data_IF_598720249453
#
_entry.id   IF_598720249453
#
_cell.length_a   1.000
_cell.length_b   1.000
_cell.length_c   1.000
_cell.angle_alpha   90.00
_cell.angle_beta   90.00
_cell.angle_gamma   90.00
#
_symmetry.space_group_name_H-M   'P 1'
#
loop_
_entity.id
_entity.type
_entity.pdbx_description
1 polymer ?
#
# COMPACT_ATOMS: atom_id res chain seq x y z
N UNK A 1 28.35 12.20 -24.49
CA UNK A 1 28.61 10.97 -24.83
C UNK A 1 28.06 10.38 -26.03
N UNK A 2 28.30 9.70 -26.63
CA UNK A 2 28.80 9.43 -28.47
C UNK A 2 27.38 8.87 -28.31
N UNK A 3 26.63 8.97 -29.98
CA UNK A 3 25.53 8.50 -30.47
C UNK A 3 25.15 6.99 -29.93
N UNK A 4 26.12 6.50 -30.27
CA UNK A 4 26.10 5.07 -29.91
C UNK A 4 26.20 4.57 -28.47
N UNK A 5 26.68 5.27 -27.83
CA UNK A 5 26.14 5.12 -26.31
C UNK A 5 24.74 5.79 -25.95
N UNK A 6 24.53 6.64 -26.80
CA UNK A 6 22.90 6.68 -25.78
C UNK A 6 22.09 6.02 -26.50
N UNK A 7 22.12 5.12 -27.93
CA UNK A 7 21.84 4.25 -28.32
C UNK A 7 21.39 2.53 -27.37
N UNK A 8 23.05 2.57 -26.93
CA UNK A 8 22.95 1.43 -26.08
C UNK A 8 21.84 1.77 -24.67
N UNK A 9 22.54 2.89 -23.98
CA UNK A 9 21.74 3.21 -23.19
C UNK A 9 19.95 2.94 -23.09
N UNK A 10 19.30 3.84 -24.06
CA UNK A 10 18.14 3.26 -24.32
C UNK A 10 17.49 2.42 -24.81
N UNK A 11 18.00 1.20 -25.27
CA UNK A 11 18.21 -0.30 -25.45
C UNK A 11 18.21 -0.89 -24.29
N UNK A 12 18.63 -0.55 -22.91
CA UNK A 12 19.15 -1.02 -21.85
C UNK A 12 17.94 -1.10 -21.12
N UNK A 13 17.58 0.52 -20.69
CA UNK A 13 16.44 0.63 -20.46
C UNK A 13 14.96 0.23 -21.45
N UNK A 14 14.65 0.11 -22.13
CA UNK A 14 13.80 -0.89 -22.64
C UNK A 14 14.01 -1.94 -22.61
N UNK A 15 14.53 -2.55 -22.42
CA UNK A 15 15.00 -4.07 -22.06
C UNK A 15 14.85 -4.47 -20.92
N UNK A 16 15.53 -3.45 -19.60
CA UNK A 16 14.69 -3.65 -18.67
C UNK A 16 13.79 -3.42 -18.50
N UNK A 17 12.86 -2.50 -18.55
CA UNK A 17 11.16 -2.45 -18.42
C UNK A 17 10.66 -3.60 -18.91
N UNK A 18 11.13 -3.77 -20.29
CA UNK A 18 10.35 -5.40 -21.08
C UNK A 18 10.30 -6.69 -19.81
N UNK A 19 11.43 -6.08 -19.51
CA UNK A 19 12.21 -7.33 -18.72
C UNK A 19 10.92 -7.64 -17.49
N UNK A 20 11.17 -6.35 -16.55
CA UNK A 20 10.28 -6.01 -15.37
C UNK A 20 8.82 -6.38 -15.63
N UNK A 21 8.12 -5.69 -16.83
CA UNK A 21 6.69 -6.09 -17.62
C UNK A 21 6.71 -7.66 -17.46
N UNK A 22 7.02 -8.20 -18.44
CA UNK A 22 7.49 -9.78 -18.23
C UNK A 22 7.23 -10.51 -17.00
N UNK A 23 7.99 -10.20 -15.93
CA UNK A 23 8.06 -10.58 -14.79
C UNK A 23 6.81 -10.13 -14.20
N UNK A 24 6.25 -9.52 -14.17
CA UNK A 24 4.94 -9.01 -13.09
C UNK A 24 3.53 -9.40 -14.14
N UNK A 25 3.67 -9.51 -15.39
CA UNK A 25 2.75 -9.78 -16.07
C UNK A 25 2.77 -11.49 -16.17
N UNK A 26 3.69 -11.81 -15.93
CA UNK A 26 4.30 -13.58 -15.43
C UNK A 26 3.37 -13.63 -13.90
N UNK A 27 4.17 -13.02 -13.22
CA UNK A 27 3.53 -13.38 -11.51
C UNK A 27 1.99 -12.97 -11.73
N UNK A 28 1.50 -12.10 -12.06
CA UNK A 28 0.17 -11.65 -11.92
C UNK A 28 -0.55 -12.55 -12.85
N UNK A 29 0.06 -13.25 -14.35
CA UNK A 29 -1.12 -14.32 -14.98
C UNK A 29 -0.41 -15.99 -14.37
N UNK A 30 0.12 -15.89 -13.31
CA UNK A 30 0.47 -17.05 -12.32
C UNK A 30 -0.31 -17.67 -11.51
N UNK A 31 -0.71 -15.98 -11.02
CA UNK A 31 -1.83 -15.82 -9.76
C UNK A 31 -3.25 -15.88 -10.18
N UNK A 32 -3.71 -15.14 -11.40
CA UNK A 32 -4.93 -15.42 -12.32
C UNK A 32 -4.86 -16.55 -12.89
N UNK A 33 -4.02 -17.49 -13.08
CA UNK A 33 -4.37 -18.63 -13.42
C UNK A 33 -4.38 -19.72 -12.38
N UNK A 34 -3.54 -19.33 -11.50
CA UNK A 34 -3.75 -20.40 -10.38
C UNK A 34 -5.26 -20.14 -9.86
N UNK A 35 -5.99 -19.17 -9.79
CA UNK A 35 -7.30 -18.74 -9.00
C UNK A 35 -8.42 -19.18 -9.87
N UNK A 36 -8.12 -19.54 -11.53
CA UNK A 36 -9.07 -20.08 -12.67
C UNK A 36 -8.77 -21.17 -12.70
N UNK A 37 -8.05 -21.86 -12.61
CA UNK A 37 -8.06 -23.39 -12.77
C UNK A 37 -7.92 -24.05 -11.62
N UNK A 38 -7.96 -23.47 -10.09
CA UNK A 38 -8.13 -24.08 -8.48
C UNK A 38 -9.79 -23.80 -8.56
N UNK A 39 -10.79 -22.71 -9.32
CA UNK A 39 -11.94 -22.71 -9.51
C UNK A 39 -12.94 -24.10 -9.31
N UNK A 40 -12.49 -24.83 -8.30
CA UNK A 40 -13.55 -26.06 -7.43
C UNK A 40 -13.76 -25.71 -6.88
N UNK A 41 -15.15 -25.47 -6.77
CA UNK A 41 -16.42 -25.20 -6.00
C UNK A 41 -16.17 -25.89 -4.50
N UNK A 42 -15.02 -24.94 -3.92
CA UNK A 42 -15.14 -25.09 -2.43
C UNK A 42 -15.99 -24.39 -1.47
N UNK A 43 -17.20 -24.67 -1.43
CA UNK A 43 -18.18 -24.25 -0.44
C UNK A 43 -17.86 -24.58 0.71
N UNK A 44 -16.17 -24.35 1.23
CA UNK A 44 -16.09 -24.17 2.50
C UNK A 44 -16.12 -23.15 3.12
N UNK A 45 -17.45 -22.93 3.73
CA UNK A 45 -18.46 -21.77 4.61
C UNK A 45 -17.56 -20.95 5.41
N UNK A 46 -17.21 -19.45 5.15
CA UNK A 46 -16.14 -18.87 6.04
C UNK A 46 -16.92 -18.89 7.77
N UNK A 47 -16.14 -19.05 8.42
CA UNK A 47 -16.02 -19.39 9.81
C UNK A 47 -15.86 -18.14 10.46
N UNK A 48 -16.59 -17.63 11.17
CA UNK A 48 -16.63 -16.58 12.09
C UNK A 48 -16.06 -16.99 13.45
N UNK A 49 -14.58 -16.47 14.30
CA UNK A 49 -14.42 -16.14 15.49
C UNK A 49 -14.85 -14.91 15.76
N UNK A 50 -15.48 -15.27 17.10
CA UNK A 50 -15.72 -13.81 18.28
C UNK A 50 -14.59 -13.67 18.52
N UNK A 51 -14.02 -12.48 18.76
CA UNK A 51 -12.68 -11.99 18.63
C UNK A 51 -13.47 -10.95 20.30
N UNK A 52 -12.33 -11.26 21.30
CA UNK A 52 -12.68 -10.10 22.56
C UNK A 52 -11.67 -8.55 22.35
N UNK A 53 -12.71 -7.90 22.82
CA UNK A 53 -12.71 -6.57 22.39
C UNK A 53 -11.68 -5.63 22.88
N UNK A 54 -11.02 -6.17 23.84
CA UNK A 54 -9.86 -5.49 24.84
C UNK A 54 -8.30 -5.25 23.87
N UNK A 55 -8.20 -5.23 22.94
CA UNK A 55 -7.29 -4.62 22.73
C UNK A 55 -6.85 -3.80 21.74
N UNK A 56 -5.99 -2.64 21.15
CA UNK A 56 -5.70 -1.64 21.21
C UNK A 56 -4.80 -1.79 19.95
N UNK A 57 -4.16 -2.60 19.73
CA UNK A 57 -3.02 -3.03 18.64
C UNK A 57 -3.54 -4.11 17.44
N UNK A 58 -3.12 -4.09 16.29
CA UNK A 58 -3.41 -5.17 15.22
C UNK A 58 -1.72 -5.77 14.47
N UNK A 59 -2.07 -7.00 14.91
CA UNK A 59 -0.68 -7.62 13.93
C UNK A 59 -1.33 -8.51 12.98
N UNK A 60 -1.13 -8.53 11.63
CA UNK A 60 -1.34 -9.64 10.34
C UNK A 60 -0.04 -9.74 9.75
N UNK A 61 0.24 -11.08 9.42
CA UNK A 61 0.96 -12.00 8.88
C UNK A 61 0.62 -13.14 8.72
N UNK A 62 0.28 -12.67 7.09
CA UNK A 62 -0.31 -13.51 6.29
C UNK A 62 0.86 -13.89 4.73
N UNK A 63 0.54 -15.10 4.30
CA UNK A 63 1.96 -15.25 3.35
C UNK A 63 1.02 -15.01 1.92
N UNK A 64 -0.06 -15.02 1.76
CA UNK A 64 -1.01 -15.36 0.19
C UNK A 64 -2.16 -15.37 0.87
N UNK A 65 -2.77 -14.06 0.69
CA UNK A 65 -4.29 -13.86 0.77
C UNK A 65 -5.41 -13.12 -0.06
N UNK A 66 -6.08 -12.78 0.35
CA UNK A 66 -7.47 -11.48 0.03
C UNK A 66 -7.71 -11.61 1.44
N UNK A 67 -7.42 -9.67 1.84
CA UNK A 67 -7.37 -9.73 3.44
C UNK A 67 -8.35 -8.62 3.13
N UNK A 68 -9.78 -8.35 3.46
CA UNK A 68 -10.55 -7.18 3.68
C UNK A 68 -10.83 -6.79 4.93
N UNK A 69 -10.30 -5.54 5.37
CA UNK A 69 -10.41 -4.86 6.44
C UNK A 69 -12.04 -3.63 6.53
N UNK A 70 -12.77 -4.09 6.95
CA UNK A 70 -14.34 -3.31 6.70
C UNK A 70 -14.57 -2.70 8.32
N UNK A 71 -15.43 -1.68 8.06
CA UNK A 71 -16.00 -1.17 8.83
C UNK A 71 -17.38 -1.88 9.46
N UNK A 72 -18.00 -1.84 10.02
CA UNK A 72 -18.93 -2.54 10.61
C UNK A 72 -19.54 -1.98 12.35
N UNK A 73 -20.25 -2.66 12.56
CA UNK A 73 -20.66 -2.59 14.73
C UNK A 73 -19.83 -3.05 15.69
N UNK A 74 -19.51 -4.09 15.35
CA UNK A 74 -18.31 -4.94 16.10
C UNK A 74 -17.17 -5.37 15.50
N UNK A 75 -16.20 -5.74 16.58
CA UNK A 75 -15.01 -6.99 16.21
C UNK A 75 -15.38 -8.23 15.70
N UNK A 76 -15.01 -8.51 14.36
CA UNK A 76 -15.19 -9.67 14.05
C UNK A 76 -13.99 -10.16 13.25
N UNK A 77 -13.94 -11.31 12.95
CA UNK A 77 -12.50 -11.85 11.61
C UNK A 77 -13.67 -13.64 11.52
N UNK A 78 -13.57 -13.25 10.13
CA UNK A 78 -14.18 -14.27 9.43
C UNK A 78 -12.97 -15.02 8.35
N UNK A 79 -13.12 -15.81 8.28
CA UNK A 79 -12.22 -16.86 6.77
C UNK A 79 -12.59 -18.22 6.57
N UNK A 80 -11.78 -18.99 5.28
CA UNK A 80 -12.40 -19.86 4.71
C UNK A 80 -11.00 -21.03 5.56
N UNK A 81 -10.22 -19.96 5.95
CA UNK A 81 -9.02 -20.76 5.82
C UNK A 81 -8.96 -21.62 7.80
N UNK A 82 -9.21 -22.77 7.73
CA UNK A 82 -8.95 -23.58 8.87
C UNK A 82 -7.70 -23.50 9.59
N UNK A 83 -7.03 -22.89 9.08
CA UNK A 83 -5.40 -22.66 10.07
C UNK A 83 -5.15 -21.21 10.25
N UNK A 84 -5.64 -20.39 10.10
CA UNK A 84 -5.66 -19.07 10.53
C UNK A 84 -5.89 -18.89 11.71
N UNK A 85 -4.70 -18.37 12.90
CA UNK A 85 -5.26 -18.31 13.91
C UNK A 85 -4.92 -16.80 14.18
N UNK A 86 -6.08 -16.74 15.62
CA UNK A 86 -6.87 -15.43 15.59
C UNK A 86 -6.36 -15.16 17.15
N UNK A 87 -5.30 -14.91 18.03
CA UNK A 87 -4.69 -14.95 19.17
C UNK A 87 -5.08 -13.43 19.79
N UNK A 88 -5.15 -13.01 20.98
CA UNK A 88 -5.42 -11.71 21.58
C UNK A 88 -4.34 -12.22 22.66
N UNK A 89 -3.00 -11.09 22.63
CA UNK A 89 -1.78 -11.28 22.91
C UNK A 89 -1.40 -10.17 24.01
N UNK A 90 -1.81 -10.02 24.79
CA UNK A 90 -1.41 -8.65 26.17
C UNK A 90 -2.40 -7.72 25.02
N UNK A 91 -2.60 -6.79 24.87
CA UNK A 91 -3.25 -5.72 24.07
C UNK A 91 -3.19 -5.53 22.67
N UNK A 92 -3.04 -6.94 21.98
CA UNK A 92 -2.81 -6.71 20.57
C UNK A 92 -3.44 -8.15 20.10
N UNK A 93 -4.23 -8.10 19.03
CA UNK A 93 -4.83 -9.04 18.44
C UNK A 93 -4.02 -9.18 17.28
N UNK A 94 -3.25 -10.59 17.39
CA UNK A 94 -2.37 -11.62 15.90
C UNK A 94 -3.32 -12.31 15.36
N UNK A 95 -2.82 -12.19 13.92
CA UNK A 95 -3.78 -12.77 12.79
C UNK A 95 -2.59 -13.43 11.78
N UNK A 96 -2.56 -14.76 12.04
CA UNK A 96 -1.49 -15.26 11.75
C UNK A 96 -1.61 -16.68 10.85
N UNK A 97 -1.19 -16.90 9.38
CA UNK A 97 -1.10 -18.43 9.36
C UNK A 97 -0.19 -19.47 10.56
N UNK A 98 -0.85 -20.63 10.53
CA UNK A 98 -0.02 -21.81 11.48
C UNK A 98 0.88 -21.84 10.48
N UNK A 99 2.21 -22.31 10.44
CA UNK A 99 2.52 -22.78 9.61
C UNK A 99 2.33 -24.44 9.36
N UNK A 100 2.67 -25.23 8.25
CA UNK A 100 1.39 -26.69 8.60
C UNK A 100 3.26 -26.93 7.19
N UNK A 101 3.73 -27.63 7.49
CA UNK A 101 4.58 -28.38 6.56
C UNK A 101 3.85 -29.24 5.45
N UNK A 102 2.43 -30.22 5.55
CA UNK A 102 2.12 -30.49 4.73
C UNK A 102 0.68 -30.07 4.60
N UNK A 103 0.20 -28.70 4.46
CA UNK A 103 -1.12 -28.41 4.07
C UNK A 103 -1.04 -27.86 2.55
N UNK A 104 -1.12 -28.67 1.62
CA UNK A 104 -1.60 -28.54 0.29
C UNK A 104 -3.35 -27.81 0.26
N UNK A 105 -3.35 -26.40 0.17
CA UNK A 105 -4.26 -25.67 -0.08
C UNK A 105 -4.88 -25.43 -1.31
N UNK A 106 -6.08 -25.91 -2.05
CA UNK A 106 -5.94 -25.59 -2.95
C UNK A 106 -7.53 -24.81 -3.43
N UNK A 107 -7.25 -23.68 -2.65
CA UNK A 107 -8.04 -22.34 -2.67
C UNK A 107 -7.11 -21.16 -2.25
N UNK A 108 -7.75 -20.43 -2.60
CA UNK A 108 -7.21 -18.62 -2.15
C UNK A 108 -7.34 -18.22 -1.01
N UNK A 109 -6.46 -18.07 -0.03
CA UNK A 109 -7.27 -17.94 1.30
C UNK A 109 -8.21 -16.39 1.27
N UNK A 110 -8.64 -16.29 1.93
CA UNK A 110 -9.48 -15.02 2.72
C UNK A 110 -9.85 -14.48 3.88
N UNK A 111 -9.34 -13.59 4.23
CA UNK A 111 -9.61 -13.04 5.35
C UNK A 111 -9.95 -12.17 5.83
N UNK A 112 -11.62 -11.59 6.61
CA UNK A 112 -12.13 -10.28 6.52
C UNK A 112 -12.08 -9.99 8.12
N UNK A 113 -11.55 -8.77 8.32
CA UNK A 113 -11.30 -8.60 9.18
C UNK A 113 -12.51 -6.91 9.59
N UNK A 114 -13.23 -7.17 10.36
CA UNK A 114 -14.70 -6.00 10.65
C UNK A 114 -14.08 -5.09 12.00
N UNK A 115 -14.43 -4.15 11.53
CA UNK A 115 -13.53 -2.80 12.63
C UNK A 115 -15.00 -1.83 12.81
N UNK A 116 -15.02 -1.71 14.37
CA UNK A 116 -16.17 -0.56 14.20
C UNK A 116 -15.46 0.65 13.98
N UNK A 117 -16.58 1.34 13.27
CA UNK A 117 -16.37 2.50 12.55
C UNK A 117 -15.39 3.53 13.62
N UNK A 118 -14.71 4.53 13.44
CA UNK A 118 -13.89 5.28 14.43
C UNK A 118 -12.97 4.96 15.31
N UNK A 119 -12.43 3.18 15.03
CA UNK A 119 -11.88 3.06 16.25
C UNK A 119 -10.20 3.03 16.21
N UNK A 120 -9.77 3.65 16.87
CA UNK A 120 -8.31 4.53 17.04
C UNK A 120 -7.64 3.22 17.31
N UNK A 121 -6.21 2.73 16.74
CA UNK A 121 -5.39 1.69 17.52
C UNK A 121 -4.19 2.58 17.72
N UNK A 122 -3.60 1.94 18.64
CA UNK A 122 -1.98 2.52 18.94
C UNK A 122 -1.38 1.85 18.23
N UNK A 123 -1.39 0.84 17.76
CA UNK A 123 -0.69 0.13 16.75
C UNK A 123 -1.06 -0.79 15.57
N UNK A 124 -0.86 -0.84 14.17
CA UNK A 124 -1.24 -1.40 13.30
C UNK A 124 0.13 -1.61 12.17
N UNK A 125 0.34 -3.19 11.99
CA UNK A 125 0.92 -4.21 11.47
C UNK A 125 0.58 -4.89 10.60
N UNK A 126 0.76 -4.69 9.49
CA UNK A 126 0.08 -5.73 8.07
C UNK A 126 1.14 -6.52 7.62
N UNK A 127 1.46 -7.39 7.37
CA UNK A 127 2.65 -7.69 6.43
C UNK A 127 2.01 -9.36 5.65
N UNK A 128 1.65 -8.68 4.08
CA UNK A 128 1.12 -9.50 3.37
C UNK A 128 2.05 -10.19 2.39
N UNK A 129 2.60 -11.62 2.11
CA UNK A 129 3.32 -11.89 1.31
C UNK A 129 3.13 -11.71 -0.01
N UNK A 130 1.92 -12.03 -0.57
CA UNK A 130 1.31 -11.52 -1.85
C UNK A 130 -0.31 -11.93 -2.17
N UNK A 131 -0.72 -11.39 -2.59
CA UNK A 131 -2.58 -10.71 -2.72
C UNK A 131 -3.09 -9.69 -3.00
N UNK A 132 -3.97 -9.91 -2.21
CA UNK A 132 -4.57 -8.13 -2.18
C UNK A 132 -5.00 -8.02 -0.63
N UNK A 133 -5.13 -6.54 -0.49
CA UNK A 133 -5.53 -6.21 0.79
C UNK A 133 -6.52 -4.92 0.68
N UNK A 134 -7.52 -4.99 1.16
CA UNK A 134 -8.40 -4.01 0.83
C UNK A 134 -9.13 -3.10 2.55
N UNK A 135 -9.10 -2.00 2.11
CA UNK A 135 -9.21 -1.06 3.87
C UNK A 135 -10.54 0.04 3.60
N UNK A 136 -11.09 -0.14 4.28
CA UNK A 136 -12.42 0.52 4.27
C UNK A 136 -11.89 1.76 5.05
N UNK A 137 -11.45 1.92 5.96
CA UNK A 137 -10.75 3.09 6.77
C UNK A 137 -10.41 2.33 7.80
N UNK A 138 -8.95 2.86 8.36
CA UNK A 138 -8.05 2.61 9.27
C UNK A 138 -7.82 3.85 9.95
N UNK A 139 -7.70 3.61 11.17
CA UNK A 139 -7.00 4.76 11.95
C UNK A 139 -6.26 4.24 13.10
N UNK A 140 -4.66 4.88 13.21
CA UNK A 140 -3.68 4.02 13.94
C UNK A 140 -2.81 5.81 14.64
N UNK A 141 -2.01 5.50 15.91
CA UNK A 141 -1.06 6.22 15.84
C UNK A 141 0.08 6.04 15.36
N UNK A 142 0.39 4.84 15.34
CA UNK A 142 1.43 4.11 14.56
C UNK A 142 1.01 3.07 13.06
N UNK A 143 1.11 3.44 11.82
CA UNK A 143 0.68 2.53 10.79
C UNK A 143 1.90 1.64 9.79
N UNK A 144 2.06 0.52 9.90
CA UNK A 144 2.96 -0.05 9.15
C UNK A 144 2.15 -0.95 8.44
N UNK A 145 2.55 -1.14 6.64
CA UNK A 145 2.18 -1.58 6.34
C UNK A 145 3.06 -2.57 5.11
N UNK A 146 3.42 -3.72 4.73
CA UNK A 146 4.33 -4.64 4.08
C UNK A 146 3.61 -5.72 3.02
N UNK A 147 3.68 -5.36 1.71
CA UNK A 147 3.56 -5.67 0.75
C UNK A 147 4.63 -6.29 -0.14
N UNK A 148 4.45 -8.24 -0.17
CA UNK A 148 5.72 -8.90 -1.11
C UNK A 148 5.48 -8.23 -2.40
N UNK A 149 4.17 -9.17 -2.66
CA UNK A 149 3.51 -8.97 -4.32
C UNK A 149 2.14 -8.68 -4.49
N UNK A 150 1.70 -7.92 -4.67
CA UNK A 150 -0.04 -7.88 -5.13
C UNK A 150 -0.31 -6.14 -5.26
N UNK A 151 -1.81 -6.42 -4.21
CA UNK A 151 -2.63 -4.64 -4.34
C UNK A 151 -3.06 -4.39 -3.09
N UNK A 152 -2.51 -3.08 -2.41
CA UNK A 152 -3.24 -2.43 -1.35
C UNK A 152 -4.30 -1.62 -2.20
N UNK A 153 -5.30 -1.85 -1.75
CA UNK A 153 -6.45 -0.33 -1.64
C UNK A 153 -7.00 -0.15 -0.60
N UNK A 154 -7.01 1.18 -0.38
CA UNK A 154 -7.34 1.85 1.01
C UNK A 154 -8.02 3.02 0.81
N UNK A 155 -9.47 3.25 0.87
CA UNK A 155 -10.49 3.97 1.25
C UNK A 155 -9.90 5.38 1.88
N UNK A 156 -9.65 4.87 3.08
CA UNK A 156 -9.43 5.68 3.85
C UNK A 156 -8.17 5.27 4.79
N UNK A 157 -6.77 5.65 5.41
CA UNK A 157 -6.41 5.63 5.85
C UNK A 157 -5.73 7.10 6.57
N UNK A 158 -5.61 6.84 8.10
CA UNK A 158 -5.39 8.38 9.07
C UNK A 158 -4.18 7.01 10.29
N UNK A 159 -3.09 7.98 10.47
CA UNK A 159 -2.35 7.97 11.11
C UNK A 159 -1.58 9.54 11.33
N UNK A 160 -1.41 9.34 13.02
CA UNK A 160 -1.15 10.14 14.02
C UNK A 160 0.12 10.16 14.15
N UNK A 161 1.10 9.61 14.48
CA UNK A 161 2.47 9.47 14.06
C UNK A 161 3.22 9.52 13.29
N UNK A 162 3.08 8.12 12.75
CA UNK A 162 4.03 7.69 11.63
C UNK A 162 3.04 6.46 10.49
N UNK A 163 3.55 6.79 9.73
CA UNK A 163 2.92 5.61 8.51
C UNK A 163 4.66 4.99 8.16
N UNK A 164 4.21 3.85 7.94
CA UNK A 164 5.29 3.10 6.78
C UNK A 164 4.63 2.13 6.31
N UNK A 165 4.92 2.50 4.66
CA UNK A 165 4.16 1.40 3.73
C UNK A 165 4.91 1.47 2.70
N UNK A 166 5.45 -0.15 2.79
CA UNK A 166 6.28 -0.87 1.65
C UNK A 166 5.48 -1.83 0.49
N UNK A 167 5.67 -1.49 -0.60
CA UNK A 167 4.83 -1.92 -1.46
C UNK A 167 5.85 -2.63 -2.63
N UNK A 168 6.45 -3.84 -2.45
CA UNK A 168 7.38 -4.15 -3.29
C UNK A 168 7.28 -4.64 -4.68
N UNK A 169 5.87 -5.68 -5.33
CA UNK A 169 6.27 -5.52 -5.98
C UNK A 169 4.42 -5.82 -6.29
N UNK A 170 3.82 -4.43 -7.41
CA UNK A 170 2.44 -4.57 -7.76
C UNK A 170 1.77 -2.50 -7.64
N UNK A 171 0.44 -2.72 -6.76
CA UNK A 171 -0.01 -1.58 -6.78
C UNK A 171 -0.41 -0.95 -5.38
N UNK A 172 -0.05 0.19 -4.99
CA UNK A 172 -0.60 0.57 -3.72
C UNK A 172 -1.97 2.04 -4.47
N UNK A 173 -2.70 1.92 -3.56
CA UNK A 173 -4.19 3.03 -4.42
C UNK A 173 -4.34 2.97 -2.66
N UNK A 174 -3.86 4.79 -2.38
CA UNK A 174 -4.64 5.14 -1.17
C UNK A 174 -5.80 6.27 -1.87
N UNK A 175 -6.82 6.52 -0.99
CA UNK A 175 -7.69 7.75 -1.50
C UNK A 175 -8.69 8.54 -0.65
N UNK A 176 -7.73 8.62 0.69
CA UNK A 176 -7.93 9.70 1.57
C UNK A 176 -7.33 9.14 3.04
N UNK A 177 -7.46 10.55 3.90
CA UNK A 177 -6.72 10.34 5.32
C UNK A 177 -5.73 11.44 5.40
N UNK A 178 -5.20 11.33 6.43
CA UNK A 178 -4.27 12.39 6.70
C UNK A 178 -3.14 11.22 7.40
N UNK A 179 -1.70 11.03 6.97
CA UNK A 179 -0.89 10.48 7.15
C UNK A 179 0.42 11.38 7.57
N UNK A 180 0.79 11.27 8.93
CA UNK A 180 1.75 12.07 9.37
C UNK A 180 3.60 11.34 9.81
N UNK A 181 4.64 11.83 9.23
CA UNK A 181 6.10 11.45 9.19
C UNK A 181 5.66 9.83 8.08
N UNK A 182 5.48 9.90 7.18
CA UNK A 182 5.31 8.69 6.22
C UNK A 182 6.08 8.64 5.30
N UNK A 183 7.11 7.18 5.28
CA UNK A 183 7.69 6.41 4.61
C UNK A 183 7.10 5.84 3.55
N UNK A 184 7.69 5.54 2.89
CA UNK A 184 6.77 5.18 1.38
C UNK A 184 7.79 4.49 0.33
N UNK A 185 7.84 3.13 0.40
CA UNK A 185 8.84 2.37 -0.97
C UNK A 185 7.76 1.85 -1.72
N UNK A 186 8.58 2.12 -2.82
CA UNK A 186 7.69 1.46 -3.92
C UNK A 186 8.85 0.48 -4.23
N UNK A 187 8.88 -0.53 -4.78
CA UNK A 187 10.12 -1.13 -5.76
C UNK A 187 9.46 -1.38 -6.95
N UNK A 188 8.92 -1.94 -7.61
CA UNK A 188 8.35 -1.59 -8.71
C UNK A 188 6.75 -1.81 -8.78
N UNK A 189 6.02 -0.79 -9.52
CA UNK A 189 4.23 -0.86 -10.22
C UNK A 189 4.14 0.38 -9.84
N UNK A 190 2.65 0.38 -9.89
CA UNK A 190 2.10 1.76 -9.67
C UNK A 190 1.95 2.61 -7.94
N UNK A 191 1.79 3.54 -7.74
CA UNK A 191 1.47 4.21 -6.37
C UNK A 191 0.19 5.29 -6.91
N UNK A 192 -0.38 5.50 -6.28
CA UNK A 192 -1.92 5.85 -6.42
C UNK A 192 -2.29 6.58 -4.69
N UNK A 193 -1.49 8.13 -4.86
CA UNK A 193 -1.66 7.94 -3.07
C UNK A 193 -2.48 9.45 -3.47
N UNK A 194 -4.27 9.74 -2.83
CA UNK A 194 -4.49 10.84 -2.15
C UNK A 194 -4.61 11.29 -0.86
N UNK A 195 -3.82 11.74 0.07
CA UNK A 195 -3.77 11.83 1.01
C UNK A 195 -3.19 13.19 1.58
N UNK A 196 -3.51 13.57 2.66
CA UNK A 196 -3.01 15.08 3.44
C UNK A 196 -1.86 14.10 4.20
N UNK A 197 -0.46 14.81 3.60
CA UNK A 197 0.74 14.42 3.96
C UNK A 197 1.32 15.21 4.75
N UNK A 198 1.36 15.23 6.32
CA UNK A 198 2.06 15.85 7.65
C UNK A 198 3.28 15.94 8.06
N UNK A 199 3.91 16.74 8.55
CA UNK A 199 5.44 16.38 9.46
C UNK A 199 6.43 16.17 8.02
N UNK A 200 7.15 15.48 8.15
CA UNK A 200 8.03 15.02 7.39
C UNK A 200 7.44 13.64 6.47
N UNK A 201 7.72 13.51 5.46
CA UNK A 201 7.62 12.56 4.54
C UNK A 201 8.91 12.13 3.04
N UNK A 202 9.02 10.80 3.23
CA UNK A 202 9.46 10.32 1.96
C UNK A 202 9.44 9.27 1.46
N UNK A 203 9.01 9.38 0.37
CA UNK A 203 8.41 8.51 -1.22
C UNK A 203 9.82 7.94 -2.29
N UNK A 204 10.40 7.00 -2.01
CA UNK A 204 11.25 5.92 -2.78
C UNK A 204 10.28 5.66 -3.86
N UNK A 205 10.53 5.54 -4.82
CA UNK A 205 10.20 4.94 -6.18
C UNK A 205 10.73 3.96 -6.86
N UNK A 206 11.01 3.19 -6.83
CA UNK A 206 11.81 2.13 -7.75
C UNK A 206 11.77 2.11 -9.11
N UNK A 207 10.43 1.59 -10.05
CA UNK A 207 10.24 1.65 -11.18
C UNK A 207 8.94 1.37 -11.31
N UNK A 208 8.65 2.60 -12.31
CA UNK A 208 6.84 2.68 -12.34
C UNK A 208 6.43 4.50 -12.19
N UNK A 209 4.79 3.99 -12.55
CA UNK A 209 4.27 5.59 -11.91
C UNK A 209 4.08 5.52 -10.98
N UNK A 210 4.19 7.06 -10.42
CA UNK A 210 3.97 7.69 -9.12
C UNK A 210 2.87 8.78 -9.45
N UNK A 211 1.73 8.84 -8.74
CA UNK A 211 0.53 9.79 -8.87
C UNK A 211 0.04 10.21 -7.29
N UNK A 212 0.69 11.75 -6.77
CA UNK A 212 0.47 12.18 -5.70
C UNK A 212 -0.76 13.04 -5.78
N UNK A 213 -1.68 13.54 -4.91
CA UNK A 213 -2.55 13.83 -4.92
C UNK A 213 -2.46 14.58 -3.10
N UNK A 214 -2.03 15.75 -2.71
CA UNK A 214 -1.86 16.12 -2.43
C UNK A 214 -3.07 17.28 -1.43
N UNK A 215 -3.23 16.99 -0.38
CA UNK A 215 -4.69 17.92 0.05
C UNK A 215 -4.20 18.72 0.75
N UNK A 216 -4.23 20.25 0.21
CA UNK A 216 -3.95 21.31 0.76
C UNK A 216 -3.53 21.63 -0.38
N UNK A 217 -2.46 23.01 -0.22
CA UNK A 217 -2.04 24.25 -1.56
C UNK A 217 -0.91 24.10 -1.51
N UNK A 218 -0.12 24.38 -2.44
CA UNK A 218 1.42 25.08 -2.88
C UNK A 218 2.11 25.49 -1.66
N UNK A 219 1.41 26.14 -1.01
CA UNK A 219 2.01 26.64 0.42
C UNK A 219 1.91 26.10 1.29
N UNK A 220 1.23 25.04 2.01
CA UNK A 220 1.35 23.85 2.63
C UNK A 220 2.40 23.22 2.80
N UNK A 221 3.27 22.38 1.45
CA UNK A 221 4.17 21.69 1.15
C UNK A 221 5.77 22.59 0.87
N UNK A 222 6.44 21.64 0.96
CA UNK A 222 7.85 21.89 0.84
C UNK A 222 8.58 20.75 0.03
N UNK A 223 8.59 20.44 -1.25
CA UNK A 223 8.88 18.95 -1.89
C UNK A 223 10.20 18.87 -2.13
N UNK A 224 11.71 18.27 -1.76
CA UNK A 224 12.02 17.74 -2.17
C UNK A 224 12.67 16.92 -3.33
N UNK A 225 13.25 16.76 -4.81
CA UNK A 225 12.73 16.03 -5.75
C UNK A 225 14.21 15.55 -5.91
N UNK A 226 14.59 14.76 -6.20
CA UNK A 226 15.69 13.89 -7.43
C UNK A 226 14.85 13.16 -7.93
N UNK A 227 14.30 12.70 -9.21
CA UNK A 227 13.40 12.39 -10.03
C UNK A 227 14.38 11.03 -10.99
N UNK A 228 15.40 10.25 -10.72
CA UNK A 228 16.16 9.56 -10.93
C UNK A 228 15.71 9.97 -12.74
N UNK A 229 15.47 8.60 -13.40
CA UNK A 229 15.17 8.51 -14.62
C UNK A 229 13.97 8.25 -15.41
N UNK A 230 13.34 9.75 -15.48
CA UNK A 230 11.91 9.79 -16.17
C UNK A 230 11.20 11.32 -16.19
N UNK A 231 10.33 11.54 -16.08
CA UNK A 231 9.62 13.04 -16.10
C UNK A 231 9.10 12.92 -14.37
N UNK A 232 8.86 14.16 -14.46
CA UNK A 232 8.53 14.55 -13.19
C UNK A 232 6.83 15.87 -13.33
N UNK A 233 6.09 16.35 -12.92
CA UNK A 233 5.20 17.10 -13.24
C UNK A 233 4.44 17.09 -11.70
N UNK A 234 4.59 19.02 -11.81
CA UNK A 234 4.15 19.26 -10.88
C UNK A 234 2.97 20.30 -11.51
N UNK A 235 1.22 19.72 -10.91
CA UNK A 235 0.30 20.40 -11.80
C UNK A 235 0.27 21.15 -12.91
N UNK A 236 0.42 19.75 -13.59
CA UNK A 236 0.78 19.84 -15.14
C UNK A 236 2.04 20.36 -15.85
N UNK A 237 3.18 21.10 -14.89
CA UNK A 237 4.29 21.83 -14.90
C UNK A 237 5.27 20.91 -14.57
N UNK A 238 6.53 20.79 -15.81
CA UNK A 238 7.32 19.78 -15.83
C UNK A 238 8.30 20.47 -14.73
N UNK A 239 8.59 19.52 -13.62
CA UNK A 239 9.68 19.62 -12.79
C UNK A 239 11.22 19.44 -13.26
N UNK A 240 12.18 20.27 -12.55
CA UNK A 240 13.53 20.10 -12.71
C UNK A 240 14.08 18.91 -11.63
N UNK A 241 15.12 18.07 -12.12
CA UNK A 241 15.77 17.17 -10.95
C UNK A 241 16.56 18.32 -9.95
N UNK A 242 17.21 17.66 -8.61
CA UNK A 242 17.60 18.36 -7.54
C UNK A 242 16.93 19.64 -7.24
N UNK A 243 15.42 19.92 -7.32
CA UNK A 243 14.81 20.87 -7.35
C UNK A 243 13.74 20.73 -6.19
N UNK A 244 13.88 22.17 -4.95
CA UNK A 244 12.97 21.93 -4.15
C UNK A 244 11.54 23.22 -4.57
N UNK A 245 10.16 22.62 -4.32
CA UNK A 245 9.66 23.31 -4.77
C UNK A 245 8.41 23.78 -3.22
N UNK A 246 7.99 24.94 -3.33
CA UNK A 246 7.76 25.69 -2.22
C UNK A 246 7.90 26.03 -1.18
N UNK A 247 7.38 25.92 0.09
CA UNK A 247 8.27 26.89 1.34
C UNK A 247 7.30 26.24 2.69
N UNK A 248 6.04 25.44 2.20
CA UNK A 248 5.41 24.91 3.67
C UNK A 248 5.87 24.41 4.46
N UNK A 249 5.08 23.96 5.46
CA UNK A 249 6.26 23.34 6.87
C UNK A 249 6.13 21.78 6.43
N UNK A 250 4.92 21.55 5.83
CA UNK A 250 5.10 19.68 5.25
C UNK A 250 6.04 20.04 4.53
N UNK A 251 7.11 18.41 4.99
CA UNK A 251 8.06 18.23 4.32
C UNK A 251 7.95 16.85 3.41
N UNK A 252 8.18 16.72 2.11
CA UNK A 252 8.38 15.68 1.11
C UNK A 252 9.27 15.70 0.67
N UNK A 253 10.24 14.52 0.66
CA UNK A 253 11.21 14.12 -0.27
C UNK A 253 11.07 13.25 -0.83
N UNK A 254 11.37 12.79 -2.14
CA UNK A 254 11.05 11.94 -3.09
C UNK A 254 12.15 11.65 -3.66
N UNK A 255 12.44 10.45 -3.70
CA UNK A 255 13.42 10.03 -4.49
C UNK A 255 12.83 9.04 -5.50
N UNK A 256 13.44 8.89 -6.75
CA UNK A 256 13.10 8.33 -8.31
C UNK A 256 13.92 7.19 -8.54
N UNK A 257 13.33 6.55 -8.94
CA UNK A 257 14.15 5.54 -10.03
C UNK A 257 14.06 5.39 -11.19
N UNK A 258 12.85 5.08 -12.01
CA UNK A 258 12.95 5.00 -13.01
C UNK A 258 11.08 5.30 -13.76
N UNK A 259 11.01 6.22 -13.85
CA UNK A 259 9.13 6.16 -14.16
C UNK A 259 8.89 7.69 -14.05
N UNK A 260 7.38 8.12 -14.28
CA UNK A 260 6.58 9.23 -14.31
C UNK A 260 6.18 9.43 -12.75
N UNK A 261 6.27 10.34 -12.46
CA UNK A 261 5.83 11.05 -11.07
C UNK A 261 4.96 12.17 -11.62
N UNK A 262 3.74 12.09 -11.33
CA UNK A 262 2.77 13.31 -11.23
C UNK A 262 2.44 13.24 -9.92
N UNK A 263 2.86 15.07 -9.69
CA UNK A 263 2.00 15.89 -7.92
C UNK A 263 0.79 16.39 -8.87
N UNK A 264 -0.13 16.08 -8.02
CA UNK A 264 -1.28 17.53 -7.67
C UNK A 264 -1.56 17.91 -6.46
N UNK A 265 -2.20 19.15 -6.22
CA UNK A 265 -2.36 20.20 -4.98
C UNK A 265 -4.16 19.87 -5.26
N UNK A 266 -5.27 19.58 -4.05
CA UNK A 266 -6.09 20.04 -4.04
C UNK A 266 -7.02 20.44 -2.68
N UNK A 267 -7.62 20.99 -2.87
CA UNK A 267 -8.36 21.27 -1.74
C UNK A 267 -8.61 20.48 -0.45
N UNK A 268 -8.44 20.69 0.54
CA UNK A 268 -9.19 19.90 1.42
C UNK A 268 -10.26 20.18 1.28
N UNK A 269 -11.18 18.68 1.48
CA UNK A 269 -12.56 18.67 1.66
C UNK A 269 -12.92 19.25 2.89
N UNK A 270 -13.74 20.15 2.83
CA UNK A 270 -14.69 20.95 3.97
C UNK A 270 -15.03 20.18 5.15
N UNK A 271 -14.54 20.09 6.29
CA UNK A 271 -15.04 18.94 7.68
C UNK A 271 -16.20 19.66 8.38
N UNK A 272 -17.02 20.66 7.45
CA UNK A 272 -18.82 20.73 7.78
C UNK A 272 -20.04 20.39 7.12
N UNK A 273 -19.35 19.64 6.57
CA UNK A 273 -19.86 18.19 5.96
C UNK A 273 -19.71 16.78 6.47
N UNK A 274 -19.43 16.47 7.47
CA UNK A 274 -19.16 15.37 7.94
C UNK A 274 -20.04 15.05 9.38
#
# INVERSE_FOLDING_TARGET
MTTLQKIIKYLAMAFAIFLCVSIITGICGALFSVSYFLGGNTSDGMTEQTIDSSFTGISINISAAELDIKTGEKFGVETNHKYLECESKGDILKISEKRSLFAHHSGGMKVILTIPEGTLFDYVDISAGAGSVTIDELLANSLSIELGAGELKAERLDAIDNAEIDGGAGSVTIRGGRLNNTDIDMGVGELNLTSELCGKSSIDYGIGETNLVLMGTDNDYKIELDKGIGEAWLDGKKMSDASGYGSGSKCIEIDGGVGELNITFKPKPDDSQI
#
